data_IF_363190555856
#
_entry.id   IF_363190555856
#
_cell.length_a   1.000
_cell.length_b   1.000
_cell.length_c   1.000
_cell.angle_alpha   90.00
_cell.angle_beta   90.00
_cell.angle_gamma   90.00
#
_symmetry.space_group_name_H-M   'P 1'
#
loop_
_entity.id
_entity.type
_entity.pdbx_description
1 polymer ?
#
# COMPACT_ATOMS: atom_id res chain seq x y z
N UNK A 1 -20.38 -13.16 5.33
CA UNK A 1 -21.26 -13.62 6.36
C UNK A 1 -21.18 -13.52 8.02
N UNK A 2 -19.92 -14.14 8.39
CA UNK A 2 -19.51 -14.12 9.70
C UNK A 2 -19.09 -12.60 9.99
N UNK A 3 -18.47 -11.80 9.33
CA UNK A 3 -18.24 -10.10 9.55
C UNK A 3 -19.47 -9.53 9.75
N UNK A 4 -20.26 -9.79 9.13
CA UNK A 4 -21.92 -9.22 9.22
C UNK A 4 -22.61 -9.43 10.62
N UNK A 5 -22.49 -10.84 10.81
CA UNK A 5 -22.90 -11.48 12.25
C UNK A 5 -22.61 -10.97 13.66
N UNK A 6 -20.72 -10.67 13.45
CA UNK A 6 -20.25 -10.98 14.46
C UNK A 6 -19.27 -9.82 14.69
N UNK A 7 -19.46 -8.79 13.54
CA UNK A 7 -18.85 -7.37 13.28
C UNK A 7 -17.49 -8.25 13.43
N UNK A 8 -16.17 -9.28 13.40
CA UNK A 8 -14.94 -10.08 13.63
C UNK A 8 -15.19 -11.08 12.40
N UNK A 9 -13.96 -11.02 12.00
CA UNK A 9 -13.64 -12.03 11.12
C UNK A 9 -11.92 -12.47 11.03
N UNK A 10 -11.70 -13.88 10.70
CA UNK A 10 -10.22 -14.22 10.68
C UNK A 10 -9.35 -13.95 9.81
N UNK A 11 -8.22 -13.55 10.04
CA UNK A 11 -7.15 -12.95 9.33
C UNK A 11 -5.87 -14.02 9.65
N UNK A 12 -5.27 -14.48 8.43
CA UNK A 12 -4.14 -15.55 8.71
C UNK A 12 -2.95 -13.86 8.12
N UNK A 13 -2.21 -13.56 9.40
CA UNK A 13 -1.17 -12.45 9.03
C UNK A 13 -0.27 -12.76 7.58
N UNK A 14 -0.27 -12.02 6.89
CA UNK A 14 0.74 -12.51 5.74
C UNK A 14 2.23 -12.20 6.08
N UNK A 15 3.36 -12.59 5.17
CA UNK A 15 4.57 -11.96 5.73
C UNK A 15 4.37 -10.40 4.47
N UNK A 16 5.08 -9.37 4.77
CA UNK A 16 5.38 -7.93 4.22
C UNK A 16 6.49 -8.07 3.12
N UNK A 17 6.23 -8.16 1.75
CA UNK A 17 7.21 -7.31 0.39
C UNK A 17 7.51 -5.58 0.57
N UNK A 18 8.81 -5.13 1.46
CA UNK A 18 8.77 -3.70 1.37
C UNK A 18 9.26 -3.32 -0.39
N UNK A 19 8.41 -2.61 -0.83
CA UNK A 19 8.20 -2.05 -1.79
C UNK A 19 9.37 -0.14 -1.93
N UNK A 20 10.95 -0.29 -1.94
CA UNK A 20 11.33 1.10 -2.35
C UNK A 20 11.27 1.86 -3.47
N UNK A 21 10.24 2.99 -2.99
CA UNK A 21 9.90 3.86 -4.03
C UNK A 21 11.09 4.81 -3.82
N UNK A 22 12.10 5.09 -4.65
CA UNK A 22 13.22 6.00 -4.60
C UNK A 22 12.91 7.49 -6.00
N UNK A 23 13.46 8.16 -5.75
CA UNK A 23 13.34 9.73 -6.74
C UNK A 23 12.12 9.95 -6.83
N UNK A 24 11.43 11.56 -7.69
CA UNK A 24 10.77 11.60 -8.33
C UNK A 24 9.91 11.14 -9.56
N UNK A 25 8.41 10.95 -9.73
CA UNK A 25 7.92 10.29 -10.97
C UNK A 25 8.54 11.15 -12.03
N UNK A 26 8.93 11.12 -13.02
CA UNK A 26 9.15 11.93 -14.66
C UNK A 26 7.74 12.83 -14.99
N UNK A 27 7.66 13.35 -15.64
CA UNK A 27 6.17 13.86 -16.15
C UNK A 27 5.88 13.00 -17.27
N UNK A 28 4.60 13.12 -16.86
CA UNK A 28 3.24 12.17 -17.46
C UNK A 28 3.59 10.74 -16.69
N UNK A 29 4.69 10.21 -15.64
CA UNK A 29 4.57 9.23 -14.73
C UNK A 29 3.14 9.01 -14.02
N UNK A 30 2.73 8.44 -13.41
CA UNK A 30 1.67 8.04 -12.46
C UNK A 30 1.49 6.62 -11.42
N UNK A 31 1.12 6.95 -10.84
CA UNK A 31 0.49 5.47 -9.61
C UNK A 31 0.43 4.48 -10.82
N UNK A 32 -0.44 4.43 -11.93
CA UNK A 32 -0.68 3.39 -12.94
C UNK A 32 0.74 3.10 -13.45
N UNK A 33 1.82 3.86 -13.99
CA UNK A 33 3.15 3.44 -14.50
C UNK A 33 3.88 2.65 -13.93
N UNK A 34 3.83 3.27 -12.43
CA UNK A 34 4.48 2.43 -11.31
C UNK A 34 3.98 0.97 -10.51
N UNK A 35 2.85 0.81 -10.59
CA UNK A 35 2.56 -0.05 -9.98
C UNK A 35 2.39 -1.23 -11.58
N UNK A 36 2.18 -0.53 -12.63
CA UNK A 36 2.71 -1.69 -13.82
C UNK A 36 3.98 -2.06 -14.08
N UNK A 37 5.16 -1.17 -13.94
CA UNK A 37 6.67 -1.81 -13.94
C UNK A 37 6.58 -2.90 -12.75
N UNK A 38 6.30 -2.62 -11.55
CA UNK A 38 6.50 -3.27 -10.35
C UNK A 38 6.44 -4.67 -10.59
N UNK A 39 4.78 -4.87 -11.04
CA UNK A 39 4.33 -6.30 -10.97
C UNK A 39 4.99 -6.83 -12.45
N UNK A 40 5.37 -6.06 -13.89
CA UNK A 40 6.48 -6.68 -14.63
C UNK A 40 8.08 -6.87 -14.33
N UNK A 41 8.18 -6.91 -12.78
CA UNK A 41 9.63 -7.09 -12.03
C UNK A 41 9.47 -8.24 -11.66
N UNK A 42 8.22 -8.27 -10.82
CA UNK A 42 7.56 -9.50 -9.58
C UNK A 42 6.96 -10.27 -10.37
N UNK A 43 6.44 -10.04 -11.61
CA UNK A 43 5.43 -11.18 -12.18
C UNK A 43 4.42 -11.21 -11.37
N UNK A 44 3.21 -12.14 -11.57
CA UNK A 44 1.77 -12.12 -11.77
C UNK A 44 1.38 -12.80 -10.35
N UNK A 45 2.98 -13.45 -10.18
CA UNK A 45 2.70 -14.25 -8.35
C UNK A 45 3.51 -14.13 -7.55
N UNK A 46 4.40 -12.93 -7.62
CA UNK A 46 5.67 -12.27 -6.98
C UNK A 46 5.55 -12.25 -5.55
N UNK A 47 3.97 -11.57 -5.44
CA UNK A 47 3.62 -11.31 -3.71
C UNK A 47 2.33 -12.50 -3.49
N UNK A 48 2.60 -13.53 -3.95
CA UNK A 48 1.40 -14.62 -3.78
C UNK A 48 1.26 -14.79 -1.41
N UNK A 49 0.62 -13.99 -1.76
CA UNK A 49 -0.07 -14.30 -0.01
C UNK A 49 0.70 -12.99 0.69
N UNK A 50 0.83 -12.34 -0.03
CA UNK A 50 1.96 -11.35 0.99
C UNK A 50 1.26 -10.12 0.82
N UNK A 51 1.46 -8.85 2.21
CA UNK A 51 1.08 -7.60 1.72
C UNK A 51 2.65 -6.99 1.06
N UNK A 52 1.79 -6.01 0.35
CA UNK A 52 2.99 -4.89 -0.29
C UNK A 52 2.88 -3.75 0.37
N UNK A 53 4.19 -3.19 1.01
CA UNK A 53 4.85 -1.85 1.39
C UNK A 53 5.32 -1.25 0.72
N UNK A 54 4.54 0.04 0.52
CA UNK A 54 5.38 0.89 0.02
C UNK A 54 6.20 1.83 0.72
N UNK A 55 7.73 2.48 0.62
CA UNK A 55 8.21 2.82 1.13
C UNK A 55 9.25 3.71 0.68
N UNK A 56 9.79 4.67 1.14
CA UNK A 56 11.06 5.34 0.43
C UNK A 56 10.89 6.83 0.36
N UNK A 57 11.48 7.65 -0.16
CA UNK A 57 11.08 8.61 -0.25
C UNK A 57 10.33 9.05 -1.38
N UNK A 58 10.45 8.61 -2.54
CA UNK A 58 9.36 8.71 -3.75
C UNK A 58 7.82 8.91 -3.48
N UNK A 59 7.52 8.21 -1.79
CA UNK A 59 6.31 7.67 -1.58
C UNK A 59 5.54 9.31 -1.78
N UNK A 60 6.31 9.98 -0.96
CA UNK A 60 5.94 12.15 -1.21
C UNK A 60 5.60 12.62 -2.18
N UNK A 61 6.02 11.44 -3.33
CA UNK A 61 5.60 12.57 -4.38
C UNK A 61 4.83 11.97 -5.06
N UNK A 62 3.69 10.80 -4.62
CA UNK A 62 2.60 9.91 -4.66
C UNK A 62 1.13 10.75 -4.67
N UNK A 63 0.12 11.25 -5.15
CA UNK A 63 -0.97 11.81 -4.25
C UNK A 63 -2.02 10.49 -4.51
N UNK A 64 -2.85 10.71 -3.13
CA UNK A 64 -3.51 9.65 -3.05
C UNK A 64 -4.35 9.05 -3.92
N UNK A 65 -4.63 9.46 -5.10
CA UNK A 65 -5.05 9.09 -6.43
C UNK A 65 -3.98 8.06 -6.66
N UNK A 66 -2.87 8.35 -6.77
CA UNK A 66 -1.31 7.55 -7.55
C UNK A 66 -1.86 6.45 -6.15
N UNK A 67 -1.55 6.17 -5.04
CA UNK A 67 -1.81 5.18 -3.49
C UNK A 67 -2.94 4.70 -4.23
N UNK A 68 -4.24 5.14 -4.24
CA UNK A 68 -5.33 4.01 -4.51
C UNK A 68 -5.15 3.26 -5.68
N UNK A 69 -4.56 3.62 -6.71
CA UNK A 69 -4.39 2.97 -8.14
C UNK A 69 -3.05 2.00 -7.83
N UNK A 70 -2.21 2.11 -6.97
CA UNK A 70 -1.37 1.32 -6.65
C UNK A 70 -1.84 0.03 -5.81
N UNK A 71 -2.95 0.77 -4.92
CA UNK A 71 -3.02 -0.40 -3.95
C UNK A 71 -4.32 -1.27 -4.12
N UNK A 72 -4.94 -0.84 -5.54
CA UNK A 72 -5.67 -1.26 -5.91
C UNK A 72 -5.27 -2.70 -7.23
N UNK A 73 -4.36 -2.38 -7.62
CA UNK A 73 -3.10 -3.76 -8.66
C UNK A 73 -2.52 -4.16 -7.83
N UNK A 74 -2.37 -4.18 -6.01
CA UNK A 74 -1.72 -5.39 -5.50
C UNK A 74 -2.28 -6.82 -5.70
N UNK A 75 -3.05 -7.11 -6.18
CA UNK A 75 -3.91 -8.22 -6.17
C UNK A 75 -3.43 -8.91 -7.32
N UNK A 76 -3.19 -8.06 -8.30
CA UNK A 76 -2.78 -8.36 -9.99
C UNK A 76 -0.81 -8.97 -9.79
N UNK A 77 -0.67 -8.62 -8.75
CA UNK A 77 0.77 -9.53 -8.34
C UNK A 77 1.06 -10.82 -7.40
N UNK A 78 -0.33 -11.04 -7.05
CA UNK A 78 -0.96 -12.04 -5.85
C UNK A 78 -0.76 -11.51 -4.74
N UNK A 79 -0.81 -10.75 -4.37
CA UNK A 79 -0.60 -9.91 -3.54
C UNK A 79 -1.96 -9.54 -2.13
N UNK A 80 -1.74 -10.13 -1.03
CA UNK A 80 -2.58 -9.99 -0.31
C UNK A 80 -3.68 -8.88 -0.13
N UNK A 81 -2.57 -7.41 0.15
CA UNK A 81 -3.02 -6.29 0.10
C UNK A 81 -2.05 -5.32 -0.69
N UNK A 82 -2.18 -3.80 -0.55
CA UNK A 82 -0.93 -2.97 -0.87
C UNK A 82 -1.23 -2.04 0.57
N UNK A 83 -0.63 -1.39 0.84
CA UNK A 83 -0.23 -0.81 2.05
C UNK A 83 0.44 1.02 1.85
N UNK A 84 0.67 1.78 1.98
CA UNK A 84 1.15 3.08 2.16
C UNK A 84 1.55 3.36 3.70
N UNK A 85 2.33 4.26 4.03
CA UNK A 85 2.25 5.04 5.37
C UNK A 85 1.15 6.20 5.82
N UNK A 86 0.96 6.21 6.79
CA UNK A 86 0.17 7.41 6.72
C UNK A 86 1.00 8.99 6.80
N UNK A 87 0.79 10.06 6.35
CA UNK A 87 1.55 11.25 6.08
C UNK A 87 0.81 12.44 5.81
N UNK A 88 1.33 13.33 5.58
CA UNK A 88 0.36 14.60 5.20
C UNK A 88 -0.15 14.37 4.48
N UNK A 89 -0.14 13.68 3.11
CA UNK A 89 -0.75 13.51 1.88
C UNK A 89 -2.51 12.44 2.61
N UNK A 90 -1.77 11.80 3.02
CA UNK A 90 -3.15 10.83 3.70
C UNK A 90 -4.28 11.79 4.41
N UNK A 91 -3.64 12.44 5.75
CA UNK A 91 -3.41 13.48 6.46
C UNK A 91 -4.82 14.53 5.70
N UNK A 92 -4.53 15.53 4.96
CA UNK A 92 -4.69 15.74 3.87
C UNK A 92 -6.45 15.55 3.44
N UNK A 93 -6.04 14.17 2.57
CA UNK A 93 -7.02 13.48 1.95
C UNK A 93 -8.21 13.27 2.95
N UNK A 94 -7.77 12.83 4.21
CA UNK A 94 -9.18 12.48 5.34
C UNK A 94 -9.51 13.28 6.02
N UNK A 95 -8.78 14.51 6.02
CA UNK A 95 -9.51 16.05 6.34
C UNK A 95 -10.93 16.26 6.04
N UNK A 96 -12.04 16.35 6.99
CA UNK A 96 -13.51 16.82 6.57
C UNK A 96 -13.91 15.66 6.04
N UNK A 97 -13.55 14.35 5.55
CA UNK A 97 -14.28 13.17 5.24
C UNK A 97 -14.60 11.97 6.27
N UNK A 98 -13.75 11.82 7.23
CA UNK A 98 -13.59 11.35 8.58
C UNK A 98 -13.87 11.92 9.73
N UNK A 99 -14.68 11.62 10.40
CA UNK A 99 -15.92 12.07 11.15
C UNK A 99 -15.43 11.42 12.59
N UNK A 100 -14.62 9.83 12.89
CA UNK A 100 -14.07 8.99 13.52
C UNK A 100 -12.45 9.63 14.15
N UNK A 101 -11.99 9.50 15.23
CA UNK A 101 -10.54 9.32 15.75
C UNK A 101 -9.88 8.33 14.98
N UNK A 102 -8.38 9.38 14.09
CA UNK A 102 -7.55 8.17 13.42
C UNK A 102 -6.39 8.44 14.04
N UNK A 103 -5.92 7.01 14.00
CA UNK A 103 -4.60 6.68 15.03
C UNK A 103 -3.60 6.28 13.79
N UNK A 104 -2.85 7.12 13.03
CA UNK A 104 -2.25 6.73 12.72
C UNK A 104 -1.30 5.76 13.44
N UNK A 105 -0.56 4.56 12.08
CA UNK A 105 -0.02 3.32 11.82
C UNK A 105 1.04 3.62 11.07
N UNK A 106 2.56 3.15 11.95
CA UNK A 106 3.38 3.24 10.45
C UNK A 106 4.39 2.19 10.89
N UNK A 107 4.67 1.26 10.23
CA UNK A 107 5.78 0.45 10.50
C UNK A 107 6.92 0.66 11.37
N UNK A 108 6.90 -0.08 12.17
CA UNK A 108 8.13 -0.05 13.77
C UNK A 108 9.60 -0.30 12.74
N UNK A 109 10.60 0.75 13.44
CA UNK A 109 11.59 0.81 12.87
C UNK A 109 12.93 -0.37 12.52
N UNK A 110 12.12 -1.84 13.14
CA UNK A 110 12.75 -3.06 13.61
C UNK A 110 11.81 -4.24 12.86
N UNK A 111 10.80 -3.52 11.76
CA UNK A 111 10.20 -4.40 10.93
C UNK A 111 10.66 -5.15 10.22
N UNK A 112 10.67 -6.26 10.22
CA UNK A 112 11.26 -7.20 9.68
C UNK A 112 10.10 -7.52 8.08
N UNK A 113 10.86 -7.80 7.23
CA UNK A 113 10.42 -8.07 5.93
C UNK A 113 10.94 -9.46 5.20
N UNK A 114 9.77 -10.09 4.48
CA UNK A 114 9.85 -10.87 3.85
C UNK A 114 11.23 -10.95 2.38
N UNK A 115 10.93 -9.77 1.89
CA UNK A 115 11.65 -9.53 0.36
C UNK A 115 11.86 -7.75 1.09
#
# INVERSE_FOLDING_TARGET
>A
GVAMAEGKTWFKVPETIKVELIGKPNKWVTGKDVILDLIGQIGVDGARYMALEFAGEGVQHMTMADRLTICNMAIEAGGKCGVFPYDEITEEYIKGRVNRPVEPINPDPDAVYAQ
#
